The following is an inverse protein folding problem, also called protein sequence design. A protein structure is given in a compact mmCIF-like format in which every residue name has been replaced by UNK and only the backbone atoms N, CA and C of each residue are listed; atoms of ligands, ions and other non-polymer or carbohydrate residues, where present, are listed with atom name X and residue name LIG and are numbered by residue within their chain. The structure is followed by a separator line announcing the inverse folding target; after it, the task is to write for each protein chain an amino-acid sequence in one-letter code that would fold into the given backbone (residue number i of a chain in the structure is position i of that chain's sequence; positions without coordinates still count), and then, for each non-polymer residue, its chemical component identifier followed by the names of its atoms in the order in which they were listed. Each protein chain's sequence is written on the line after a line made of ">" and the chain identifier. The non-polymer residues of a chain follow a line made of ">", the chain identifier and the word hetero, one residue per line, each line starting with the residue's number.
data_IF_980458111258
#
_entry.id   IF_980458111258
#
_cell.length_a   1.000
_cell.length_b   1.000
_cell.length_c   1.000
_cell.angle_alpha   90.00
_cell.angle_beta   90.00
_cell.angle_gamma   90.00
#
_symmetry.space_group_name_H-M   'P 1'
#
loop_
_entity.id
_entity.type
_entity.pdbx_description
1 polymer ?
#
# COMPACT_ATOMS: atom_id res chain seq x y z
N UNK A 1 -18.67 -11.18 4.77
CA UNK A 1 -19.32 -10.64 3.32
C UNK A 1 -20.12 -9.47 4.12
N UNK A 2 -19.48 -8.20 3.24
CA UNK A 2 -20.68 -6.87 3.84
C UNK A 2 -19.86 -6.57 5.42
N UNK A 3 -19.14 -6.79 5.57
CA UNK A 3 -18.49 -6.25 6.65
C UNK A 3 -17.94 -4.91 6.27
N UNK A 4 -18.59 -4.20 7.72
CA UNK A 4 -18.02 -2.50 7.80
C UNK A 4 -17.20 -2.53 9.31
N UNK A 5 -17.07 -1.09 9.71
CA UNK A 5 -16.90 -0.69 11.21
C UNK A 5 -15.70 -0.34 11.42
N UNK A 6 -15.01 -0.25 12.41
CA UNK A 6 -13.29 -0.33 12.41
C UNK A 6 -12.53 -0.74 12.89
N UNK A 7 -11.74 -1.23 12.54
CA UNK A 7 -10.15 -1.56 12.90
C UNK A 7 -8.88 -0.81 13.57
N UNK A 8 -8.31 -1.04 14.37
CA UNK A 8 -7.76 0.16 15.54
C UNK A 8 -6.79 -0.57 16.23
N UNK A 9 -5.44 0.09 16.12
CA UNK A 9 -4.29 0.01 17.01
C UNK A 9 -4.24 -1.88 17.13
N UNK A 10 -4.07 -2.37 15.38
CA UNK A 10 -3.37 -3.55 15.38
C UNK A 10 -2.37 -3.66 14.96
N UNK A 11 -1.35 -4.32 15.42
CA UNK A 11 0.07 -4.83 15.57
C UNK A 11 -0.38 -5.95 15.04
N UNK A 12 0.67 -7.04 13.76
CA UNK A 12 0.63 -8.11 13.65
C UNK A 12 2.15 -8.23 12.93
N UNK A 13 2.88 -9.04 13.46
CA UNK A 13 4.36 -9.33 13.37
C UNK A 13 4.75 -11.17 13.88
N UNK A 14 5.65 -11.30 12.37
CA UNK A 14 5.85 -13.11 12.66
C UNK A 14 4.94 -13.63 12.28
N UNK A 15 3.51 -13.41 12.31
CA UNK A 15 2.83 -14.92 11.75
C UNK A 15 3.56 -15.87 10.80
N UNK A 16 4.27 -15.22 9.92
CA UNK A 16 4.21 -15.91 8.54
C UNK A 16 2.83 -16.69 7.76
N UNK A 17 2.16 -15.94 8.21
CA UNK A 17 0.59 -15.95 7.45
C UNK A 17 0.62 -15.49 5.92
N UNK A 18 0.07 -16.00 5.13
CA UNK A 18 -0.33 -15.35 3.59
C UNK A 18 -0.27 -14.10 3.62
N UNK A 19 -1.32 -13.69 4.42
CA UNK A 19 -1.52 -12.35 4.89
C UNK A 19 -1.53 -11.82 5.87
N UNK A 20 -1.23 -10.52 6.62
CA UNK A 20 -1.33 -10.10 7.62
C UNK A 20 -2.91 -9.54 7.62
N UNK A 21 -3.23 -8.75 6.61
CA UNK A 21 -4.80 -8.22 6.35
C UNK A 21 -5.62 -8.91 5.45
N UNK A 22 -6.20 -9.09 4.94
CA UNK A 22 -7.45 -10.13 4.18
C UNK A 22 -8.61 -9.06 3.94
N UNK A 23 -9.51 -7.95 3.30
CA UNK A 23 -10.27 -7.76 3.56
C UNK A 23 -10.87 -8.17 2.26
N UNK A 24 -12.28 -8.85 1.89
CA UNK A 24 -12.67 -8.95 1.18
C UNK A 24 -14.67 -8.89 1.06
N UNK A 25 -14.88 -8.75 -0.42
CA UNK A 25 -16.45 -8.81 -0.85
C UNK A 25 -17.44 -8.15 0.24
N UNK A 26 -17.10 -6.80 0.56
CA UNK A 26 -17.38 -5.48 1.09
C UNK A 26 -17.44 -4.46 0.79
N UNK A 27 -18.84 -3.69 0.30
CA UNK A 27 -18.91 -2.37 -0.15
C UNK A 27 -19.36 -1.56 1.67
N UNK A 28 -19.77 -2.43 2.15
CA UNK A 28 -20.36 -1.40 3.40
C UNK A 28 -19.00 -0.53 4.29
N UNK A 29 -19.42 0.40 4.56
CA UNK A 29 -17.89 1.50 4.70
C UNK A 29 -17.63 0.81 5.94
N UNK A 30 -16.12 1.10 6.07
CA UNK A 30 -15.03 0.47 6.80
C UNK A 30 -13.72 1.78 7.20
N UNK A 31 -13.36 1.77 8.07
CA UNK A 31 -12.46 2.46 8.90
C UNK A 31 -10.96 1.54 9.31
N UNK A 32 -9.90 2.06 8.99
CA UNK A 32 -8.73 1.48 9.90
C UNK A 32 -7.97 2.47 10.52
N UNK A 33 -7.24 2.57 11.67
CA UNK A 33 -6.93 3.39 12.29
C UNK A 33 -5.66 2.38 13.13
N UNK A 34 -4.17 2.84 12.32
CA UNK A 34 -2.78 2.69 13.45
C UNK A 34 -2.93 0.98 13.19
N UNK A 35 -2.63 0.62 12.15
CA UNK A 35 -2.34 -0.74 11.97
C UNK A 35 -1.03 -0.61 11.32
N UNK A 36 0.13 -2.13 12.21
CA UNK A 36 1.14 -2.32 11.20
C UNK A 36 1.29 -3.73 11.13
N UNK A 37 1.60 -4.22 10.33
CA UNK A 37 1.70 -5.33 9.22
C UNK A 37 3.26 -5.79 8.81
N UNK A 38 3.01 -6.48 9.49
CA UNK A 38 4.94 -7.20 9.13
C UNK A 38 4.94 -8.98 9.09
N UNK A 39 6.24 -9.10 8.25
CA UNK A 39 6.21 -10.65 8.42
C UNK A 39 5.46 -11.32 7.71
N UNK A 40 4.85 -11.32 6.72
CA UNK A 40 3.65 -12.16 5.93
C UNK A 40 4.66 -12.76 4.89
N UNK A 41 4.35 -13.43 4.56
CA UNK A 41 4.70 -14.60 3.33
C UNK A 41 4.46 -14.07 2.00
N UNK A 42 3.24 -13.54 1.89
CA UNK A 42 3.10 -13.45 0.21
C UNK A 42 2.75 -11.62 0.30
N UNK A 43 1.88 -11.16 1.47
CA UNK A 43 1.03 -9.41 0.87
C UNK A 43 1.21 -9.61 2.53
N UNK A 44 1.66 -7.87 3.02
CA UNK A 44 1.08 -7.71 4.08
C UNK A 44 -0.44 -7.09 4.25
N UNK A 45 -1.25 -6.10 3.17
CA UNK A 45 -2.29 -6.07 3.29
C UNK A 45 -2.51 -7.29 1.47
N UNK A 46 -4.00 -7.17 2.04
CA UNK A 46 -4.80 -7.52 0.58
C UNK A 46 -6.26 -6.98 0.97
N UNK A 47 -7.24 -6.27 -0.33
CA UNK A 47 -7.86 -5.58 -0.76
C UNK A 47 -8.91 -6.73 -2.36
N UNK A 48 -9.90 -7.63 -1.74
CA UNK A 48 -10.42 -7.37 -2.70
C UNK A 48 -11.81 -7.12 -2.98
N UNK A 49 -12.37 -6.20 -3.96
CA UNK A 49 -13.85 -6.25 -4.03
C UNK A 49 -14.24 -5.49 -2.93
N UNK A 50 -13.45 -4.42 -2.18
CA UNK A 50 -13.63 -3.72 -1.29
C UNK A 50 -14.25 -2.10 -1.74
N UNK A 51 -15.24 -1.74 -1.24
CA UNK A 51 -15.34 -0.57 -1.54
C UNK A 51 -15.94 0.52 -0.01
N UNK A 52 -15.51 1.85 -0.17
CA UNK A 52 -16.49 2.80 0.55
C UNK A 52 -15.24 2.79 1.92
N UNK A 53 -13.96 2.57 2.14
CA UNK A 53 -12.96 2.58 3.30
C UNK A 53 -12.34 3.53 3.47
N UNK A 54 -12.08 4.16 4.28
CA UNK A 54 -11.13 5.53 4.52
C UNK A 54 -9.65 4.53 5.74
N UNK A 55 -8.73 4.59 5.29
CA UNK A 55 -7.37 4.20 6.06
C UNK A 55 -6.10 4.83 6.59
N UNK A 56 -6.06 4.77 7.87
CA UNK A 56 -5.35 5.97 8.51
C UNK A 56 -3.92 5.72 9.28
N UNK A 57 -2.90 6.43 8.93
CA UNK A 57 -1.69 5.37 9.91
C UNK A 57 -1.21 3.89 9.68
N UNK A 58 -0.81 3.63 8.52
CA UNK A 58 -1.36 2.37 7.97
C UNK A 58 0.61 2.08 7.45
N UNK A 59 1.21 1.45 8.57
CA UNK A 59 2.62 0.43 8.63
C UNK A 59 2.63 -0.69 7.36
N UNK A 60 3.37 -1.41 6.93
CA UNK A 60 3.74 -2.32 6.11
C UNK A 60 5.61 -2.06 6.34
N UNK A 61 5.83 -3.64 6.56
CA UNK A 61 7.41 -3.75 6.87
C UNK A 61 7.94 -5.45 6.20
N UNK A 62 8.65 -5.38 5.36
CA UNK A 62 8.98 -6.32 4.83
C UNK A 62 10.76 -6.28 5.36
N UNK A 63 10.60 -7.62 5.71
CA UNK A 63 12.43 -8.32 6.23
C UNK A 63 13.02 -9.37 5.71
N UNK A 64 13.88 -9.93 5.36
CA UNK A 64 14.31 -10.87 4.27
C UNK A 64 14.48 -12.33 4.72
N UNK A 65 13.52 -12.58 5.64
CA UNK A 65 12.85 -13.76 5.54
C UNK A 65 11.21 -14.52 5.20
N UNK A 66 10.58 -13.20 4.77
CA UNK A 66 9.88 -13.13 3.71
C UNK A 66 9.78 -13.41 2.75
N UNK A 67 9.30 -14.27 1.93
CA UNK A 67 9.17 -14.59 0.17
C UNK A 67 9.69 -13.61 -0.47
N UNK A 68 10.74 -14.07 -1.12
CA UNK A 68 11.24 -12.53 -2.30
C UNK A 68 9.88 -11.94 -3.19
N UNK A 69 8.61 -12.55 -3.06
CA UNK A 69 7.61 -12.23 -4.14
C UNK A 69 6.76 -11.33 -3.25
N UNK A 70 6.64 -11.49 -1.93
CA UNK A 70 5.56 -10.52 -0.73
C UNK A 70 5.41 -9.41 -1.16
N UNK A 71 4.52 -8.69 -1.60
CA UNK A 71 4.12 -7.59 -1.62
C UNK A 71 3.82 -6.48 -0.55
N UNK A 72 3.91 -5.64 -0.44
CA UNK A 72 2.77 -4.64 0.88
C UNK A 72 1.71 -4.59 0.83
N UNK A 73 1.10 -4.27 -0.65
CA UNK A 73 -0.29 -4.58 -0.57
C UNK A 73 -0.47 -5.10 -2.17
N UNK A 74 -1.61 -5.44 -2.05
CA UNK A 74 -2.52 -6.32 -3.49
C UNK A 74 -4.09 -5.66 -3.01
N UNK A 75 -4.60 -4.62 -4.43
CA UNK A 75 -6.15 -3.88 -4.50
C UNK A 75 -6.08 -4.67 -5.62
N UNK A 76 -7.69 -5.54 -5.76
CA UNK A 76 -8.17 -5.75 -6.78
C UNK A 76 -9.77 -5.62 -6.90
N UNK A 77 -10.19 -4.84 -7.69
CA UNK A 77 -11.65 -4.42 -8.31
C UNK A 77 -12.38 -3.73 -6.96
N UNK A 78 -11.26 -2.82 -6.17
CA UNK A 78 -11.98 -1.62 -4.94
C UNK A 78 -12.13 -0.35 -5.89
N UNK A 79 -12.81 -0.42 -4.91
CA UNK A 79 -13.36 1.21 -5.01
C UNK A 79 -13.82 2.55 -4.10
N UNK A 80 -12.91 3.72 -4.31
CA UNK A 80 -13.33 4.31 -3.14
C UNK A 80 -12.76 4.43 -1.91
N UNK A 81 -11.26 4.20 -2.10
CA UNK A 81 -10.92 3.73 -1.35
C UNK A 81 -9.96 5.17 -0.88
N UNK A 82 -9.54 5.24 0.64
CA UNK A 82 -8.42 6.60 0.92
C UNK A 82 -7.87 6.26 1.48
N UNK A 83 -6.36 6.12 1.54
CA UNK A 83 -5.15 5.96 2.50
C UNK A 83 -4.53 7.27 2.74
N UNK A 84 -4.36 7.35 3.92
CA UNK A 84 -3.58 8.49 4.61
C UNK A 84 -2.26 8.05 5.54
N UNK A 85 -1.46 8.82 5.45
CA UNK A 85 0.06 8.79 6.29
C UNK A 85 0.09 6.64 6.13
N UNK A 86 0.63 6.31 4.80
CA UNK A 86 1.24 5.21 4.66
C UNK A 86 2.56 5.03 4.69
N UNK A 87 2.98 4.11 5.34
CA UNK A 87 4.41 4.18 5.62
C UNK A 87 4.59 2.34 4.54
N UNK A 88 5.46 2.75 4.45
CA UNK A 88 6.08 1.68 3.18
C UNK A 88 7.95 0.82 3.44
N UNK A 89 8.06 -0.04 4.58
CA UNK A 89 9.12 -0.15 5.10
C UNK A 89 9.70 -1.55 4.98
N UNK A 90 11.27 -1.32 4.48
CA UNK A 90 12.16 -2.29 4.09
C UNK A 90 13.26 -2.74 4.99
N UNK A 91 13.44 -3.47 5.86
CA UNK A 91 14.29 -3.48 6.93
C UNK A 91 14.86 -5.31 6.10
N UNK A 92 15.73 -5.25 4.94
CA UNK A 92 16.59 -6.31 4.24
C UNK A 92 17.66 -5.53 4.16
N UNK A 93 18.33 -6.79 4.90
CA UNK A 93 19.95 -6.48 5.02
C UNK A 93 20.81 -7.21 4.04
N UNK A 94 19.93 -7.86 3.16
CA UNK A 94 20.97 -8.11 1.88
C UNK A 94 20.16 -7.63 0.50
N UNK A 95 21.02 -7.46 -0.75
CA UNK A 95 20.55 -6.69 -1.60
C UNK A 95 19.03 -7.74 -2.30
N UNK A 96 17.89 -7.45 -1.92
CA UNK A 96 17.12 -8.09 -2.54
C UNK A 96 16.18 -6.74 -3.39
N UNK A 97 16.35 -6.48 -4.53
CA UNK A 97 15.78 -5.73 -4.78
C UNK A 97 13.52 -5.97 -5.00
N UNK A 98 13.72 -5.01 -5.04
CA UNK A 98 11.59 -5.11 -4.89
C UNK A 98 11.66 -4.23 -5.83
N UNK A 99 10.65 -4.65 -7.16
CA UNK A 99 10.06 -3.46 -7.84
C UNK A 99 9.00 -2.93 -7.55
N UNK A 100 7.97 -3.64 -7.01
CA UNK A 100 6.63 -2.77 -6.50
C UNK A 100 6.72 -3.38 -5.44
N UNK A 101 5.73 -2.10 -4.74
CA UNK A 101 5.17 -2.19 -2.98
C UNK A 101 3.90 -2.12 -3.29
N UNK A 102 2.85 -1.47 -3.43
CA UNK A 102 1.42 -2.21 -4.29
C UNK A 102 1.18 -2.18 -5.19
N UNK A 103 0.55 -3.65 -5.42
CA UNK A 103 -0.36 -3.39 -6.92
C UNK A 103 -1.68 -3.77 -6.91
N UNK A 104 -2.11 -2.40 -8.02
CA UNK A 104 -3.63 -2.29 -8.08
C UNK A 104 -4.06 -2.87 -9.23
N UNK A 105 -5.00 -2.91 -9.55
CA UNK A 105 -6.05 -3.60 -10.50
C UNK A 105 -7.48 -3.41 -10.21
N UNK A 106 -8.09 -3.07 -12.02
CA UNK A 106 -9.35 -2.67 -11.70
C UNK A 106 -10.29 -2.01 -10.36
N UNK A 107 -9.19 -0.91 -10.26
CA UNK A 107 -9.75 -0.22 -8.90
C UNK A 107 -10.31 0.90 -9.68
N UNK A 108 -11.21 1.61 -8.64
CA UNK A 108 -11.62 3.27 -8.99
C UNK A 108 -11.82 4.29 -8.03
N UNK A 109 -11.29 5.47 -7.84
CA UNK A 109 -11.31 6.15 -6.25
C UNK A 109 -10.22 5.72 -5.84
N UNK A 110 -9.20 5.40 -5.75
CA UNK A 110 -8.23 5.13 -4.78
C UNK A 110 -7.50 6.37 -4.92
N UNK A 111 -7.16 7.20 -3.40
CA UNK A 111 -6.59 7.89 -2.97
C UNK A 111 -5.45 7.74 -2.09
N UNK A 112 -4.21 7.99 -2.44
CA UNK A 112 -3.28 8.09 -1.30
C UNK A 112 -2.57 9.18 -1.26
N UNK A 113 -2.21 9.69 0.02
CA UNK A 113 -2.27 10.65 0.36
C UNK A 113 -0.60 10.48 1.37
N UNK A 114 0.42 11.42 1.48
CA UNK A 114 1.43 11.46 2.59
C UNK A 114 1.83 9.51 2.47
N UNK A 115 2.21 9.41 0.91
CA UNK A 115 2.98 7.84 1.24
C UNK A 115 4.50 7.82 1.64
N UNK A 116 5.33 7.41 2.27
CA UNK A 116 6.72 6.95 2.76
C UNK A 116 7.23 5.99 2.61
N UNK A 117 8.37 6.14 2.08
CA UNK A 117 8.82 4.98 1.03
C UNK A 117 10.42 5.18 1.81
N UNK A 118 10.94 4.15 2.62
CA UNK A 118 11.71 4.03 3.40
C UNK A 118 12.35 2.63 3.07
N UNK A 119 13.60 2.08 2.57
CA UNK A 119 14.45 0.89 3.12
C UNK A 119 16.09 1.38 3.61
N UNK A 120 16.15 0.50 4.21
CA UNK A 120 17.76 0.07 4.97
C UNK A 120 18.83 0.39 4.22
N UNK A 121 18.93 -0.28 3.22
CA UNK A 121 19.61 -1.02 2.40
C UNK A 121 19.28 -0.85 0.94
N UNK A 122 20.09 -0.13 -0.26
CA UNK A 122 19.56 0.01 -1.79
C UNK A 122 19.46 -1.04 -2.30
N UNK A 123 18.74 -1.60 -3.03
CA UNK A 123 17.95 -0.85 -3.73
C UNK A 123 16.79 -0.90 -3.11
N UNK A 124 15.81 0.58 -2.92
CA UNK A 124 14.56 1.11 -2.58
C UNK A 124 14.01 0.26 -3.31
N UNK A 125 12.70 0.19 -3.39
CA UNK A 125 11.04 -0.22 -3.65
C UNK A 125 11.42 0.73 -4.82
N UNK A 126 11.23 0.13 -6.63
CA UNK A 126 11.20 1.08 -7.37
C UNK A 126 10.23 1.44 -7.79
N UNK A 127 9.15 0.99 -7.70
CA UNK A 127 7.57 1.16 -7.75
C UNK A 127 7.12 1.17 -6.45
N UNK A 128 6.49 2.39 -6.37
CA UNK A 128 6.28 2.09 -4.63
C UNK A 128 4.67 1.52 -5.27
N UNK A 129 3.81 2.49 -5.76
CA UNK A 129 2.35 2.00 -6.65
C UNK A 129 2.52 1.74 -7.70
N UNK A 130 1.89 1.16 -8.24
CA UNK A 130 1.67 0.04 -9.69
C UNK A 130 0.51 -0.09 -10.23
N UNK A 131 0.26 0.53 -11.28
CA UNK A 131 -1.14 0.37 -11.73
C UNK A 131 -1.08 -1.02 -13.05
N UNK A 132 -1.47 -2.08 -12.37
CA UNK A 132 -1.51 -3.67 -13.56
C UNK A 132 -2.03 -3.29 -14.76
N UNK A 133 -3.20 -2.88 -14.51
CA UNK A 133 -3.93 -2.83 -15.80
C UNK A 133 -3.28 -1.42 -16.88
N UNK A 134 -2.88 -0.63 -16.36
CA UNK A 134 -2.20 0.38 -17.42
C UNK A 134 -0.75 0.25 -17.68
N UNK A 135 0.20 -0.38 -16.92
CA UNK A 135 1.08 -0.40 -16.81
C UNK A 135 2.15 0.61 -15.99
N UNK A 136 1.01 1.71 -14.96
CA UNK A 136 1.97 2.59 -15.10
C UNK A 136 2.33 2.80 -13.69
N UNK A 137 3.96 2.95 -13.61
CA UNK A 137 4.39 2.87 -12.55
C UNK A 137 4.29 4.38 -11.56
N UNK A 138 4.33 4.43 -10.41
CA UNK A 138 4.05 5.85 -9.56
C UNK A 138 5.75 5.73 -8.53
N UNK A 139 6.34 6.51 -9.14
CA UNK A 139 7.62 6.60 -8.41
C UNK A 139 8.11 7.33 -6.86
N UNK A 140 8.54 7.32 -6.22
CA UNK A 140 9.12 7.32 -4.78
C UNK A 140 9.07 9.29 -4.46
N UNK A 141 8.92 9.43 -5.64
CA UNK A 141 9.35 11.35 -5.98
C UNK A 141 8.07 11.82 -6.42
N UNK A 142 6.98 10.99 -6.99
CA UNK A 142 6.21 11.73 -7.37
C UNK A 142 4.95 12.07 -6.39
N UNK A 143 5.38 11.42 -4.79
CA UNK A 143 4.55 11.56 -3.94
C UNK A 143 4.51 12.99 -3.44
N UNK A 144 2.84 13.00 -3.69
CA UNK A 144 2.43 14.44 -2.88
C UNK A 144 1.03 13.72 -2.58
N UNK A 145 -0.15 13.69 -3.39
CA UNK A 145 -0.60 12.99 -3.44
C UNK A 145 -1.37 12.19 -4.99
N UNK A 146 -1.61 10.84 -4.72
CA UNK A 146 -2.10 10.04 -5.88
C UNK A 146 -3.50 9.69 -5.77
N UNK A 147 -4.45 9.97 -7.07
CA UNK A 147 -5.63 9.45 -6.98
C UNK A 147 -5.69 8.90 -8.09
N UNK A 148 -6.26 7.57 -8.07
CA UNK A 148 -6.73 6.69 -9.07
C UNK A 148 -8.27 6.74 -9.01
N UNK A 149 -7.97 7.07 -10.43
CA UNK A 149 -9.44 7.40 -11.08
C UNK A 149 -9.84 6.08 -12.45
N UNK A 150 -11.13 5.90 -12.52
CA UNK A 150 -11.29 4.72 -13.11
C UNK A 150 -12.29 5.03 -14.62
N UNK A 151 -11.61 6.52 -15.06
CA UNK A 151 -11.18 6.98 -16.37
C UNK A 151 -9.80 6.71 -16.88
N UNK A 152 -9.53 6.39 -18.26
CA UNK A 152 -8.27 6.05 -18.74
C UNK A 152 -7.66 6.96 -18.85
N UNK A 153 -7.79 8.18 -18.20
CA UNK A 153 -6.97 9.39 -18.04
C UNK A 153 -6.19 9.84 -16.87
N UNK A 154 -6.11 8.99 -16.01
CA UNK A 154 -5.77 9.67 -14.68
C UNK A 154 -5.20 8.93 -13.68
N UNK A 155 -3.49 8.04 -13.93
CA UNK A 155 -3.00 8.83 -12.76
C UNK A 155 -2.10 9.78 -13.20
N UNK A 156 -2.37 11.02 -12.68
CA UNK A 156 -1.89 12.34 -12.37
C UNK A 156 -1.10 12.41 -10.92
N UNK A 157 -0.12 12.58 -10.79
CA UNK A 157 0.35 13.12 -9.60
C UNK A 157 0.20 14.12 -9.51
N UNK A 158 -1.10 14.93 -8.66
CA UNK A 158 -0.96 16.40 -8.37
C UNK A 158 -0.19 16.62 -7.00
N UNK A 159 0.61 17.21 -7.58
CA UNK A 159 1.81 17.75 -6.77
C UNK A 159 1.25 19.02 -6.47
N UNK A 160 0.52 19.14 -5.06
CA UNK A 160 0.54 20.50 -4.21
C UNK A 160 1.65 19.78 -2.64
N UNK A 161 2.77 20.41 -2.76
CA UNK A 161 3.50 20.54 -1.57
C UNK A 161 4.65 19.20 -1.71
N UNK A 162 5.29 19.07 -2.32
CA UNK A 162 6.39 18.32 -1.65
C UNK A 162 6.70 18.61 -0.57
N UNK A 163 6.41 17.63 0.98
CA UNK A 163 7.11 17.75 1.65
C UNK A 163 8.87 16.66 1.97
N UNK A 164 9.05 18.03 1.84
CA UNK A 164 11.08 17.56 1.55
C UNK A 164 11.72 17.63 2.73
N UNK A 165 10.65 16.74 3.82
CA UNK A 165 11.85 16.64 5.08
C UNK A 165 11.84 15.11 4.88
N UNK A 166 11.63 14.50 4.13
CA UNK A 166 11.13 12.91 3.90
C UNK A 166 12.69 11.91 2.99
N UNK A 167 13.60 13.27 2.64
CA UNK A 167 14.59 12.39 1.82
C UNK A 167 15.87 12.31 3.19
N UNK A 168 15.25 11.20 4.25
CA UNK A 168 16.79 10.92 4.51
C UNK A 168 17.52 9.82 3.94
N UNK A 169 18.69 10.62 3.65
CA UNK A 169 20.19 9.10 2.87
C UNK A 169 20.46 8.53 4.59
#
# INVERSE_FOLDING_TARGET
>A
NNGGGTIKDVWTASTYAASGLYISETKTPGRIYAMSLEHHVRTEARFHNVANWKIYAFQFEEEGREGPDCYMAEMSNCQNIEMVNVWMYRVIRAFMPKRIGFRIWDCKNITFRNMHNYTQILPVIEFPIYDMNKKLPVYSWDFARLTVSGSEKSLRPSCTVMDLSLIHI
#
